data_IF_161330826657
#
_entry.id   IF_161330826657
#
_cell.length_a   1.000
_cell.length_b   1.000
_cell.length_c   1.000
_cell.angle_alpha   90.00
_cell.angle_beta   90.00
_cell.angle_gamma   90.00
#
_symmetry.space_group_name_H-M   'P 1'
#
loop_
_entity.id
_entity.type
_entity.pdbx_description
1 polymer ?
#
# COMPACT_ATOMS: atom_id res chain seq x y z
N UNK A 1 13.52 0.75 -16.27
CA UNK A 1 12.72 1.84 -15.86
C UNK A 1 11.64 1.92 -14.66
N UNK A 2 11.57 0.38 -14.09
CA UNK A 2 10.36 0.32 -12.98
C UNK A 2 10.68 0.48 -11.57
N UNK A 3 12.08 0.45 -11.06
CA UNK A 3 12.64 0.36 -9.86
C UNK A 3 12.16 2.00 -9.12
N UNK A 4 12.30 2.54 -9.78
CA UNK A 4 11.86 3.94 -9.70
C UNK A 4 10.78 4.81 -9.17
N UNK A 5 9.80 4.15 -9.81
CA UNK A 5 8.30 3.90 -9.43
C UNK A 5 7.61 3.11 -8.61
N UNK A 6 8.51 2.17 -8.24
CA UNK A 6 7.96 1.07 -6.96
C UNK A 6 8.17 1.74 -5.48
N UNK A 7 9.58 2.45 -5.43
CA UNK A 7 10.37 3.31 -4.77
C UNK A 7 9.76 4.19 -4.05
N UNK A 8 9.36 4.79 -5.35
CA UNK A 8 8.13 6.24 -5.05
C UNK A 8 6.95 5.84 -4.26
N UNK A 9 6.09 4.49 -4.98
CA UNK A 9 4.94 4.02 -3.73
C UNK A 9 5.05 4.10 -2.50
N UNK A 10 5.81 3.29 -2.36
CA UNK A 10 6.77 2.51 -1.20
C UNK A 10 6.93 3.67 -0.28
N UNK A 11 7.56 4.97 -0.24
CA UNK A 11 8.11 5.93 0.44
C UNK A 11 6.86 6.75 0.34
N UNK A 12 6.11 6.89 -0.47
CA UNK A 12 4.93 7.94 -0.41
C UNK A 12 3.72 6.79 0.65
N UNK A 13 3.58 5.74 0.94
CA UNK A 13 2.21 4.95 1.43
C UNK A 13 2.78 4.92 2.89
N UNK A 14 4.48 5.11 3.22
CA UNK A 14 4.94 4.95 4.45
C UNK A 14 4.62 6.19 4.91
N UNK A 15 4.91 7.50 4.66
CA UNK A 15 4.86 9.04 4.30
C UNK A 15 3.23 8.99 5.17
N UNK A 16 1.81 8.73 4.09
CA UNK A 16 0.44 8.39 4.29
C UNK A 16 0.54 7.95 5.38
N UNK A 17 0.61 6.77 5.83
CA UNK A 17 0.26 5.62 7.47
C UNK A 17 0.87 6.72 8.61
N UNK A 18 1.47 7.28 8.50
CA UNK A 18 2.10 7.79 9.31
C UNK A 18 1.87 9.37 9.60
N UNK A 19 1.05 10.05 8.58
CA UNK A 19 0.00 11.27 8.83
C UNK A 19 -1.16 10.57 9.31
N UNK A 20 -1.81 9.62 8.88
CA UNK A 20 -2.88 8.97 9.75
C UNK A 20 -3.07 8.38 11.16
N UNK A 21 -1.21 8.24 11.43
CA UNK A 21 -1.66 7.87 12.47
C UNK A 21 -1.58 8.60 13.44
N UNK A 22 -0.56 10.10 12.79
CA UNK A 22 -0.76 11.13 13.96
C UNK A 22 -2.07 12.42 13.97
N UNK A 23 -2.95 11.72 13.16
CA UNK A 23 -4.43 12.54 13.23
C UNK A 23 -5.00 11.41 13.64
N UNK A 24 -5.03 10.04 13.94
CA UNK A 24 -5.33 9.67 15.01
C UNK A 24 -5.13 9.63 16.34
N UNK A 25 -3.52 9.75 16.69
CA UNK A 25 -3.21 10.28 18.06
C UNK A 25 -3.92 11.92 18.44
N UNK A 26 -3.92 12.77 17.54
CA UNK A 26 -4.57 13.69 17.61
C UNK A 26 -5.65 14.09 17.95
N UNK A 27 -6.91 12.97 17.48
CA UNK A 27 -8.15 13.00 17.90
C UNK A 27 -8.23 11.84 19.41
N UNK A 28 -7.05 11.73 19.71
CA UNK A 28 -7.26 10.48 21.11
C UNK A 28 -7.76 9.69 20.56
N UNK A 29 -8.11 9.02 19.41
CA UNK A 29 -8.17 7.45 19.41
C UNK A 29 -7.31 6.52 19.37
N UNK A 30 -7.27 5.80 20.57
CA UNK A 30 -6.64 4.97 21.34
C UNK A 30 -5.92 3.74 19.84
N UNK A 31 -5.01 3.33 20.13
CA UNK A 31 -4.39 2.39 18.94
C UNK A 31 -4.65 0.77 18.96
N UNK A 32 -5.74 0.41 19.95
CA UNK A 32 -6.36 -0.45 20.43
C UNK A 32 -7.59 -0.60 18.85
N UNK A 33 -7.90 0.89 18.75
CA UNK A 33 -9.39 0.55 17.78
C UNK A 33 -8.77 0.65 16.65
N UNK A 34 -7.29 1.83 16.21
CA UNK A 34 -7.40 1.73 14.60
C UNK A 34 -5.99 0.77 14.65
N UNK A 35 -5.76 0.01 14.95
CA UNK A 35 -4.39 -0.82 14.77
C UNK A 35 -4.42 -1.76 14.02
N UNK A 36 -5.64 -2.31 14.03
CA UNK A 36 -5.94 -3.48 12.77
C UNK A 36 -6.53 -3.21 11.91
N UNK A 37 -6.89 -1.77 11.71
CA UNK A 37 -7.17 -0.94 10.59
C UNK A 37 -5.95 -1.03 9.37
N UNK A 38 -5.18 -0.26 10.83
CA UNK A 38 -3.78 -0.15 9.93
C UNK A 38 -2.80 -1.28 9.75
N UNK A 39 -2.74 -2.76 10.66
CA UNK A 39 -1.63 -3.59 9.44
C UNK A 39 -2.67 -4.47 8.49
N UNK A 40 -4.20 -3.97 8.69
CA UNK A 40 -4.81 -4.60 7.17
C UNK A 40 -4.43 -3.33 6.17
N UNK A 41 -4.13 -2.73 6.35
CA UNK A 41 -4.05 -1.34 5.19
C UNK A 41 -2.43 -1.94 4.81
N UNK A 42 -1.48 -1.88 5.90
CA UNK A 42 -0.01 -2.24 5.52
C UNK A 42 -0.43 -3.95 4.61
N UNK A 43 -0.79 -4.80 4.88
CA UNK A 43 -1.20 -5.71 4.80
C UNK A 43 -1.46 -5.75 2.89
N UNK A 44 -2.46 -4.96 2.33
CA UNK A 44 -3.15 -4.90 1.47
C UNK A 44 -2.03 -4.42 0.19
N UNK A 45 -1.26 -2.96 0.78
CA UNK A 45 -0.26 -2.45 0.48
C UNK A 45 1.00 -3.37 -0.15
N UNK A 46 1.49 -4.29 0.73
CA UNK A 46 2.47 -5.09 0.69
C UNK A 46 1.99 -6.57 -0.60
N UNK A 47 0.36 -6.99 -0.40
CA UNK A 47 -0.13 -7.74 -1.53
C UNK A 47 -0.33 -6.82 -2.67
N UNK A 48 -0.41 -5.57 -2.80
CA UNK A 48 -0.46 -5.32 -4.20
C UNK A 48 1.33 -5.00 -4.60
N UNK A 49 1.96 -4.94 -3.57
CA UNK A 49 3.68 -4.67 -4.42
C UNK A 49 3.61 -5.69 -4.45
N UNK A 50 4.01 -7.07 -3.89
CA UNK A 50 4.06 -8.60 -3.84
C UNK A 50 3.55 -9.65 -5.16
N UNK A 51 2.26 -8.66 -5.10
CA UNK A 51 1.22 -9.65 -6.18
C UNK A 51 1.61 -9.18 -7.80
N UNK A 52 2.04 -10.18 -8.49
CA UNK A 52 2.66 -10.04 -10.12
C UNK A 52 1.52 -9.87 -10.49
N UNK A 53 1.61 -8.69 -11.25
CA UNK A 53 0.03 -8.42 -11.81
C UNK A 53 0.77 -9.04 -12.70
N UNK A 54 0.50 -9.74 -13.50
CA UNK A 54 0.57 -10.21 -15.01
C UNK A 54 -0.13 -10.01 -15.77
N UNK A 55 0.22 -8.76 -16.65
CA UNK A 55 -0.99 -8.04 -18.09
C UNK A 55 -1.23 -9.52 -18.97
N UNK A 56 -2.12 -9.90 -19.00
CA UNK A 56 -2.37 -10.52 -19.74
C UNK A 56 -3.17 -10.33 -21.09
N UNK A 57 -2.90 -8.60 -21.32
CA UNK A 57 -2.90 -8.70 -22.70
C UNK A 57 -2.04 -8.81 -23.75
N UNK A 58 -1.04 -9.66 -23.83
CA UNK A 58 -0.85 -10.39 -24.55
C UNK A 58 -0.45 -11.77 -25.10
N UNK A 59 -2.08 -12.46 -24.97
CA UNK A 59 -1.82 -13.89 -25.33
C UNK A 59 -3.67 -14.17 -26.19
N UNK A 60 -3.83 -12.79 -27.49
CA UNK A 60 -4.18 -13.03 -28.20
C UNK A 60 -4.01 -12.09 -29.32
N UNK A 61 -2.84 -12.50 -29.74
CA UNK A 61 -2.20 -12.19 -30.78
C UNK A 61 -1.02 -13.17 -31.50
N UNK A 62 -1.84 -13.73 -32.08
CA UNK A 62 -0.65 -15.37 -32.67
C UNK A 62 -1.94 -15.62 -33.18
N UNK A 63 -2.31 -16.04 -34.88
CA UNK A 63 -2.63 -16.84 -35.58
C UNK A 63 -4.26 -15.90 -35.90
#
# INVERSE_FOLDING_TARGET
>A
MASGKTITIVGFSLVFIYVIVQICNFYGVSTDQYGIYLTFLLFMILSIVILPNKDSSLKYSND
#
